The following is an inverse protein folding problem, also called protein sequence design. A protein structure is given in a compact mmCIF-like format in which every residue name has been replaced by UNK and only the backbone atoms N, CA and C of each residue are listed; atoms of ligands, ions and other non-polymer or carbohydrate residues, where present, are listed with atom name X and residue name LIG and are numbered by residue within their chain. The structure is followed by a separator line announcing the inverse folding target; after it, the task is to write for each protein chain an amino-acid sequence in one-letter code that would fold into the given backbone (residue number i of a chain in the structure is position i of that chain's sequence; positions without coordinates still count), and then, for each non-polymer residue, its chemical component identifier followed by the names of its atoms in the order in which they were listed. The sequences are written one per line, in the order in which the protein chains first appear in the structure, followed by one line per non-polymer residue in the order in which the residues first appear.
data_IF_507016592300
#
_entry.id   IF_507016592300
#
_cell.length_a   1.000
_cell.length_b   1.000
_cell.length_c   1.000
_cell.angle_alpha   90.00
_cell.angle_beta   90.00
_cell.angle_gamma   90.00
#
_symmetry.space_group_name_H-M   'P 1'
#
loop_
_entity.id
_entity.type
_entity.pdbx_description
1 polymer ?
#
# COMPACT_ATOMS: atom_id res chain seq x y z
N UNK A 1 -12.03 -15.92 7.80
CA UNK A 1 -11.36 -16.41 7.34
C UNK A 1 -11.09 -14.88 6.29
N UNK A 2 -10.04 -14.59 5.87
CA UNK A 2 -10.33 -13.51 4.76
C UNK A 2 -10.52 -13.84 3.52
N UNK A 3 -11.40 -14.14 2.65
CA UNK A 3 -11.85 -14.39 1.26
C UNK A 3 -10.78 -13.72 -0.06
N UNK A 4 -9.49 -14.11 -0.39
CA UNK A 4 -8.96 -13.02 -1.17
C UNK A 4 -9.92 -12.76 -2.48
N UNK A 5 -9.33 -11.52 -2.97
CA UNK A 5 -10.22 -11.06 -3.96
C UNK A 5 -10.00 -11.75 -5.40
N UNK A 6 -11.35 -12.18 -6.17
CA UNK A 6 -10.76 -13.37 -7.08
C UNK A 6 -9.77 -12.79 -8.11
N UNK A 7 -9.56 -11.18 -8.32
CA UNK A 7 -8.18 -11.05 -9.49
C UNK A 7 -6.84 -11.16 -9.22
N UNK A 8 -6.40 -10.36 -10.14
CA UNK A 8 -4.99 -10.45 -9.89
C UNK A 8 -4.02 -10.62 -8.17
N UNK A 9 -2.93 -10.69 -8.47
CA UNK A 9 -1.81 -10.49 -6.96
C UNK A 9 -1.19 -9.70 -7.16
N UNK A 10 -0.72 -8.43 -6.82
CA UNK A 10 0.23 -7.30 -7.04
C UNK A 10 0.83 -6.97 -5.76
N UNK A 11 2.06 -6.80 -5.31
CA UNK A 11 3.41 -6.35 -4.76
C UNK A 11 3.33 -4.92 -5.46
N UNK A 12 2.74 -3.67 -4.17
CA UNK A 12 2.91 -2.14 -4.58
C UNK A 12 4.33 -1.76 -3.72
N UNK A 13 4.32 -0.67 -3.90
CA UNK A 13 5.37 0.48 -3.56
C UNK A 13 4.40 1.24 -2.77
N UNK A 14 4.83 1.72 -1.39
CA UNK A 14 4.40 2.81 -1.13
C UNK A 14 4.32 4.13 -1.88
N UNK A 15 4.73 4.27 -2.83
CA UNK A 15 4.45 5.49 -3.16
C UNK A 15 3.37 5.54 -4.52
N UNK A 16 3.24 4.06 -4.74
CA UNK A 16 2.18 3.98 -5.81
C UNK A 16 0.61 4.29 -4.56
N UNK A 17 0.67 3.77 -3.21
CA UNK A 17 -0.38 4.22 -2.39
C UNK A 17 -0.32 5.60 -1.84
N UNK A 18 0.80 6.52 -1.82
CA UNK A 18 0.29 7.81 -1.42
C UNK A 18 -0.03 8.35 -2.81
N UNK A 19 0.05 8.21 -3.95
CA UNK A 19 -0.29 8.32 -5.00
C UNK A 19 -2.06 8.29 -5.17
N UNK A 20 -2.28 7.03 -4.69
CA UNK A 20 -4.20 6.71 -4.50
C UNK A 20 -4.57 7.75 -3.53
N UNK A 21 -3.87 7.79 -2.22
CA UNK A 21 -4.44 8.50 -1.20
C UNK A 21 -4.92 9.93 -1.76
N UNK A 22 -3.44 10.86 -2.31
CA UNK A 22 -3.75 12.28 -2.92
C UNK A 22 -4.63 12.14 -3.54
N UNK A 23 -4.61 11.61 -4.58
CA UNK A 23 -5.71 11.62 -5.70
C UNK A 23 -7.29 11.26 -5.63
N UNK A 24 -7.48 10.42 -4.37
CA UNK A 24 -9.08 10.08 -4.40
C UNK A 24 -9.51 9.83 -5.15
N UNK A 25 -8.95 8.70 -6.17
CA UNK A 25 -9.83 8.54 -7.56
C UNK A 25 -10.32 7.04 -7.13
N UNK A 26 -11.79 7.06 -7.47
CA UNK A 26 -12.44 5.59 -7.45
C UNK A 26 -11.53 4.82 -8.00
N UNK A 27 -11.38 4.65 -9.13
CA UNK A 27 -10.32 3.51 -10.01
C UNK A 27 -9.78 2.79 -9.04
N UNK A 28 -8.89 3.42 -7.62
CA UNK A 28 -8.10 2.80 -7.08
C UNK A 28 -9.01 1.89 -6.14
N UNK A 29 -10.19 2.57 -5.51
CA UNK A 29 -11.21 1.78 -4.49
C UNK A 29 -11.37 0.66 -5.31
N UNK A 30 -11.73 0.54 -6.73
CA UNK A 30 -11.98 -0.78 -7.88
C UNK A 30 -10.76 -1.10 -7.90
N UNK A 31 -9.49 -1.16 -8.10
CA UNK A 31 -8.63 -1.54 -7.74
C UNK A 31 -8.53 -2.75 -7.18
N UNK A 32 -8.12 -2.19 -5.63
CA UNK A 32 -8.13 -2.69 -4.22
C UNK A 32 -9.32 -3.64 -3.89
N UNK A 33 -10.43 -3.32 -4.74
CA UNK A 33 -11.70 -4.36 -3.60
C UNK A 33 -11.47 -5.14 -5.21
N UNK A 34 -10.98 -5.34 -6.16
CA UNK A 34 -11.20 -6.46 -7.16
C UNK A 34 -9.57 -7.52 -7.05
N UNK A 35 -8.72 -7.11 -6.18
CA UNK A 35 -7.57 -7.53 -6.63
C UNK A 35 -6.55 -7.93 -5.30
N UNK A 36 -6.02 -8.51 -5.55
CA UNK A 36 -5.07 -8.94 -3.79
C UNK A 36 -3.59 -8.25 -3.83
N UNK A 37 -4.24 -7.12 -3.04
CA UNK A 37 -2.53 -6.39 -2.87
C UNK A 37 -1.85 -6.23 -1.62
N UNK A 38 -0.68 -6.70 -1.81
CA UNK A 38 0.53 -6.99 -1.05
C UNK A 38 1.15 -6.12 -0.87
N UNK A 39 2.00 -5.14 0.43
CA UNK A 39 2.78 -4.26 0.81
C UNK A 39 3.30 -5.04 2.10
N UNK A 40 5.00 -4.34 2.07
CA UNK A 40 5.58 -4.79 3.13
C UNK A 40 5.22 -3.59 4.33
N UNK A 41 5.25 -4.16 5.44
CA UNK A 41 5.36 -3.90 6.74
C UNK A 41 5.88 -2.07 6.82
N UNK A 42 7.02 -2.10 6.75
CA UNK A 42 7.56 -0.74 6.75
C UNK A 42 6.40 0.58 5.74
N UNK A 43 6.21 0.01 5.08
CA UNK A 43 5.10 1.42 4.51
C UNK A 43 4.07 2.01 5.61
N UNK A 44 3.92 1.25 7.10
CA UNK A 44 3.28 1.85 7.60
C UNK A 44 3.92 3.37 8.59
N UNK A 45 5.62 2.83 8.50
CA UNK A 45 6.50 3.78 8.69
C UNK A 45 6.34 5.16 8.24
N UNK A 46 6.79 4.63 6.56
CA UNK A 46 6.32 5.71 5.32
C UNK A 46 5.73 6.57 5.47
N UNK A 47 4.04 5.63 5.57
CA UNK A 47 2.85 6.58 5.99
C UNK A 47 2.67 8.02 7.38
N UNK A 48 3.53 7.18 8.21
CA UNK A 48 3.40 8.22 9.20
C UNK A 48 4.48 9.26 9.20
N UNK A 49 5.61 9.08 8.74
CA UNK A 49 6.23 10.26 8.10
C UNK A 49 5.98 11.31 7.17
N UNK A 50 4.81 10.51 6.32
CA UNK A 50 4.59 11.59 5.00
C UNK A 50 3.01 11.99 5.27
N UNK A 51 2.16 12.15 5.74
CA UNK A 51 1.01 11.67 6.86
C UNK A 51 0.24 13.59 6.23
N UNK A 52 1.49 14.39 7.16
CA UNK A 52 1.17 15.62 6.68
C UNK A 52 1.10 16.02 5.33
N UNK A 53 1.98 15.79 4.30
CA UNK A 53 2.19 15.94 3.06
C UNK A 53 0.93 15.58 2.17
N UNK A 54 0.56 14.08 2.29
CA UNK A 54 -0.41 13.44 1.91
C UNK A 54 -1.60 14.13 1.93
N UNK A 55 -1.94 14.36 3.08
CA UNK A 55 -2.98 15.27 3.91
C UNK A 55 -3.19 16.40 3.36
N UNK A 56 -2.36 17.62 2.95
CA UNK A 56 -2.42 18.43 2.23
C UNK A 56 -2.27 18.78 0.27
N UNK A 57 -1.68 17.47 -0.13
CA UNK A 57 -1.72 17.24 -1.18
C UNK A 57 -3.26 16.73 -1.85
N UNK A 58 -3.75 15.84 -0.65
CA UNK A 58 -5.04 15.54 -1.09
C UNK A 58 -6.07 16.89 -1.08
N UNK A 59 -6.71 16.71 -2.44
CA UNK A 59 -7.81 17.57 -1.93
C UNK A 59 -9.16 17.83 -1.96
N UNK A 60 -9.19 16.00 -1.00
CA UNK A 60 -10.78 15.52 -0.40
C UNK A 60 -10.97 16.56 0.85
N UNK A 61 -12.28 16.65 1.66
CA UNK A 61 -12.52 17.33 2.89
C UNK A 61 -12.00 16.10 3.85
N UNK A 62 -11.41 16.11 5.05
CA UNK A 62 -11.02 15.44 6.05
C UNK A 62 -11.66 14.53 6.21
N UNK A 63 -13.49 14.41 6.32
CA UNK A 63 -14.03 13.23 6.56
C UNK A 63 -14.33 12.26 5.24
N UNK A 64 -13.69 12.72 4.33
CA UNK A 64 -13.43 12.26 2.97
C UNK A 64 -12.79 11.67 2.79
N UNK A 65 -11.43 12.09 3.28
CA UNK A 65 -10.14 11.14 3.04
C UNK A 65 -9.92 10.53 4.17
N UNK A 66 -10.75 10.45 5.42
CA UNK A 66 -10.83 8.79 6.20
C UNK A 66 -11.39 7.80 5.58
N UNK A 67 -12.78 8.24 5.35
CA UNK A 67 -13.30 7.59 4.93
C UNK A 67 -12.97 6.37 3.28
N UNK A 68 -11.91 7.25 2.23
CA UNK A 68 -11.58 6.82 1.27
C UNK A 68 -10.38 6.10 2.07
N UNK A 69 -9.30 6.61 2.87
CA UNK A 69 -8.27 6.04 2.83
C UNK A 69 -8.75 4.26 3.89
N UNK A 70 -9.36 4.41 5.03
CA UNK A 70 -10.21 3.37 5.79
C UNK A 70 -10.39 2.22 4.51
N UNK A 71 -11.27 2.49 2.91
CA UNK A 71 -11.74 1.60 2.44
C UNK A 71 -10.24 1.21 1.69
N UNK A 72 -9.44 1.94 1.34
CA UNK A 72 -8.33 1.37 0.86
C UNK A 72 -7.52 0.08 1.38
N UNK A 73 -7.33 0.53 3.16
CA UNK A 73 -6.20 -0.28 3.84
C UNK A 73 -7.10 -1.43 4.12
N UNK A 74 -8.72 -1.57 3.85
CA UNK A 74 -9.43 -2.76 4.61
C UNK A 74 -9.38 -3.53 3.32
N UNK A 75 -8.41 -3.16 2.65
CA UNK A 75 -8.16 -4.29 1.37
C UNK A 75 -6.82 -4.80 0.68
N UNK A 76 -5.80 -3.99 1.95
CA UNK A 76 -4.17 -4.62 1.76
C UNK A 76 -4.09 -5.72 2.87
N UNK A 77 -3.32 -6.50 2.19
CA UNK A 77 -2.08 -7.26 2.88
C UNK A 77 -1.13 -7.06 3.33
N UNK A 78 -0.91 -6.42 4.08
CA UNK A 78 0.62 -6.56 4.97
C UNK A 78 1.43 -7.67 5.34
N UNK A 79 2.56 -7.79 4.24
CA UNK A 79 3.58 -8.86 4.54
C UNK A 79 4.61 -8.21 5.41
N UNK A 80 4.67 -8.56 6.78
CA UNK A 80 5.77 -8.54 8.17
C UNK A 80 7.36 -9.07 7.44
N UNK A 81 8.51 -8.16 7.54
CA UNK A 81 9.55 -9.09 7.53
C UNK A 81 9.89 -10.38 7.81
N UNK A 82 9.08 -10.66 9.06
CA UNK A 82 9.41 -12.14 9.74
C UNK A 82 8.76 -13.31 8.88
N UNK A 83 7.91 -13.07 7.93
CA UNK A 83 7.41 -13.54 6.36
C UNK A 83 8.12 -13.76 5.38
N UNK A 84 9.55 -12.83 5.79
CA UNK A 84 10.07 -13.30 4.23
C UNK A 84 11.22 -14.16 4.34
N UNK A 85 11.81 -15.05 3.98
CA UNK A 85 12.67 -15.93 4.26
C UNK A 85 14.60 -15.29 3.99
N UNK A 86 15.20 -15.95 4.87
CA UNK A 86 16.76 -15.15 4.65
C UNK A 86 17.25 -15.43 2.83
N UNK A 87 16.78 -16.39 2.31
CA UNK A 87 17.13 -16.62 0.48
C UNK A 87 16.65 -15.37 0.09
N UNK A 88 15.35 -14.61 0.18
CA UNK A 88 14.73 -13.75 -0.53
C UNK A 88 15.43 -12.92 0.12
N UNK A 89 15.70 -12.55 1.43
CA UNK A 89 16.58 -11.27 1.55
C UNK A 89 17.31 -10.67 1.04
N UNK A 90 18.79 -12.16 1.03
CA UNK A 90 19.77 -11.58 0.36
C UNK A 90 19.90 -11.51 -1.21
N UNK A 91 19.01 -11.97 -1.81
CA UNK A 91 18.50 -11.72 -3.14
C UNK A 91 18.01 -10.56 -3.22
N UNK A 92 17.06 -9.62 -2.34
CA UNK A 92 17.05 -8.20 -2.70
C UNK A 92 18.38 -7.42 -2.43
N UNK A 93 18.96 -7.79 -1.22
CA UNK A 93 20.11 -7.21 -1.03
C UNK A 93 21.26 -7.39 -2.33
N UNK A 94 21.35 -7.99 -2.80
CA UNK A 94 22.16 -8.13 -3.78
C UNK A 94 21.83 -7.38 -5.08
N UNK A 95 20.53 -7.38 -5.43
CA UNK A 95 20.42 -6.87 -6.55
C UNK A 95 20.28 -5.17 -5.76
N UNK A 96 20.08 -4.83 -4.87
CA UNK A 96 20.22 -3.47 -4.38
C UNK A 96 21.87 -3.10 -4.62
N UNK A 97 22.50 -3.73 -4.14
CA UNK A 97 24.05 -3.40 -4.82
C UNK A 97 24.83 -3.24 -5.59
N UNK A 98 24.26 -3.65 -6.88
CA UNK A 98 24.58 -2.99 -8.35
C UNK A 98 23.61 -2.00 -8.59
N UNK A 99 23.76 -1.16 -7.67
CA UNK A 99 23.37 0.62 -8.25
C UNK A 99 24.15 1.28 -8.10
#
# INVERSE_FOLDING_TARGET
MINPPSGASFVIDANILFSCLISGKDDYLTFFKTNTVYVPDFLYEEIQLHQEVIRQKSKMVLAEFRNYALAIFQNLTVVPNLLISDQHFYQAYHLCRFK
#
